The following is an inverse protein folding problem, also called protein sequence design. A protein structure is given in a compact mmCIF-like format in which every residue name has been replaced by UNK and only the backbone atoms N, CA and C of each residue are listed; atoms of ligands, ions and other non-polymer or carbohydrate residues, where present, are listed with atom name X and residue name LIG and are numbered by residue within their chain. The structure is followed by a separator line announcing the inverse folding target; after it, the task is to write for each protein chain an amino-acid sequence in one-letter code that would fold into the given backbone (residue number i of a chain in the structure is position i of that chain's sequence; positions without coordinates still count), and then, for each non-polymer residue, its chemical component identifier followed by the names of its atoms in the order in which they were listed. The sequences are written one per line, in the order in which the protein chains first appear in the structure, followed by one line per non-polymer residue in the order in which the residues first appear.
data_IF_572374309841
#
_entry.id   IF_572374309841
#
_cell.length_a   1.000
_cell.length_b   1.000
_cell.length_c   1.000
_cell.angle_alpha   90.00
_cell.angle_beta   90.00
_cell.angle_gamma   90.00
#
_symmetry.space_group_name_H-M   'P 1'
#
loop_
_entity.id
_entity.type
_entity.pdbx_description
1 polymer ?
#
# COMPACT_ATOMS: atom_id res chain seq x y z
N UNK A 1 6.18 -1.69 -0.79
CA UNK A 1 7.10 -1.92 -2.25
C UNK A 1 7.83 -1.33 -1.76
N UNK A 2 9.01 -2.16 -2.69
CA UNK A 2 9.99 -2.49 -2.73
C UNK A 2 11.47 -1.70 -3.35
N UNK A 3 10.73 -0.87 -4.21
CA UNK A 3 11.28 0.86 -4.80
C UNK A 3 10.83 1.77 -4.05
N UNK A 4 11.10 1.85 -3.24
CA UNK A 4 10.73 3.47 -2.26
C UNK A 4 11.35 4.68 -2.95
N UNK A 5 10.48 5.41 -3.47
CA UNK A 5 10.43 6.94 -3.63
C UNK A 5 9.54 8.02 -3.05
N UNK A 6 9.47 7.76 -2.11
CA UNK A 6 8.36 8.90 -1.11
C UNK A 6 9.15 9.91 -0.70
N UNK A 7 10.66 9.40 -0.26
CA UNK A 7 11.72 10.73 -0.07
C UNK A 7 11.34 11.94 -1.54
N UNK A 8 11.79 11.59 -2.66
CA UNK A 8 11.44 12.13 -3.45
C UNK A 8 10.41 12.48 -4.04
N UNK A 9 9.46 12.66 -3.64
CA UNK A 9 8.06 12.93 -3.99
C UNK A 9 7.75 13.44 -2.79
N UNK A 10 7.94 14.15 -1.68
CA UNK A 10 7.66 14.72 -0.48
C UNK A 10 7.56 15.72 -0.35
N UNK A 11 7.75 16.34 -1.83
CA UNK A 11 7.31 17.85 -2.13
C UNK A 11 7.61 18.17 -3.31
N UNK A 12 6.33 19.14 -3.52
CA UNK A 12 6.12 19.43 -5.02
C UNK A 12 6.57 20.90 -5.30
N UNK A 13 7.37 20.28 -6.13
CA UNK A 13 8.63 20.76 -7.35
C UNK A 13 7.95 20.85 -8.57
N UNK A 14 8.37 21.91 -9.63
CA UNK A 14 8.24 21.78 -10.95
C UNK A 14 8.35 20.82 -11.62
N UNK A 15 9.51 19.70 -11.28
CA UNK A 15 10.10 18.79 -12.07
C UNK A 15 9.86 17.45 -10.85
N UNK A 16 9.11 16.89 -9.61
CA UNK A 16 8.95 16.22 -8.80
C UNK A 16 8.50 14.49 -9.60
N UNK A 17 7.71 14.76 -10.45
CA UNK A 17 7.65 13.84 -11.12
C UNK A 17 8.41 13.40 -12.79
N UNK A 18 9.00 14.50 -13.29
CA UNK A 18 9.73 14.30 -14.17
C UNK A 18 11.11 13.50 -13.86
N UNK A 19 11.43 13.75 -12.66
CA UNK A 19 12.49 12.98 -11.78
C UNK A 19 12.29 11.43 -12.15
N UNK A 20 10.79 10.81 -11.93
CA UNK A 20 10.57 9.16 -11.81
C UNK A 20 10.90 8.66 -13.09
N UNK A 21 10.66 9.78 -14.29
CA UNK A 21 10.90 8.93 -15.49
C UNK A 21 12.39 8.61 -15.84
N UNK A 22 13.25 9.15 -15.03
CA UNK A 22 14.51 8.71 -15.45
C UNK A 22 14.95 7.62 -14.52
N UNK A 23 14.06 6.66 -13.20
CA UNK A 23 14.12 5.66 -12.77
C UNK A 23 14.01 4.48 -13.44
N UNK A 24 15.12 3.78 -13.20
CA UNK A 24 15.60 2.23 -14.12
C UNK A 24 14.52 1.30 -13.22
N UNK A 25 14.78 0.93 -12.24
CA UNK A 25 14.57 -0.09 -11.35
C UNK A 25 13.14 0.25 -11.49
N UNK A 26 12.22 -0.68 -11.06
CA UNK A 26 10.59 -0.59 -10.84
C UNK A 26 9.92 0.10 -11.79
N UNK A 27 10.85 0.41 -12.72
CA UNK A 27 10.29 1.61 -13.89
C UNK A 27 9.39 0.32 -15.16
N UNK A 28 8.37 1.75 -15.68
CA UNK A 28 7.19 0.87 -16.81
C UNK A 28 8.33 0.91 -18.32
N UNK A 29 9.19 1.23 -18.24
CA UNK A 29 10.54 1.01 -19.40
C UNK A 29 11.35 -0.90 -18.93
N UNK A 30 11.22 -0.82 -17.75
CA UNK A 30 12.04 -2.22 -17.53
C UNK A 30 10.78 -3.46 -17.86
N UNK A 31 9.65 -2.79 -17.98
CA UNK A 31 8.76 -4.06 -17.94
C UNK A 31 7.99 -4.05 -19.49
N UNK A 32 8.32 -2.79 -20.56
CA UNK A 32 7.69 -3.11 -21.97
C UNK A 32 8.54 -3.19 -22.99
N UNK A 33 9.88 -3.29 -22.77
CA UNK A 33 11.47 -2.95 -23.51
C UNK A 33 10.95 -3.69 -24.63
N UNK A 34 10.90 -5.29 -24.36
CA UNK A 34 10.28 -6.33 -24.62
C UNK A 34 9.76 -6.53 -25.54
N UNK A 35 8.44 -6.12 -25.41
CA UNK A 35 7.28 -6.15 -25.82
C UNK A 35 7.29 -5.09 -26.78
N UNK A 36 7.93 -3.78 -26.77
CA UNK A 36 8.22 -2.69 -27.27
C UNK A 36 8.93 -2.92 -28.75
N UNK A 37 10.45 -3.79 -28.25
CA UNK A 37 11.30 -3.82 -29.69
C UNK A 37 10.54 -5.26 -30.35
N UNK A 38 9.74 -6.47 -30.16
CA UNK A 38 9.10 -6.88 -30.95
C UNK A 38 7.50 -6.23 -31.64
N UNK A 39 6.85 -5.19 -31.24
CA UNK A 39 6.37 -4.76 -31.56
C UNK A 39 6.60 -3.64 -32.94
N UNK A 40 7.62 -3.10 -32.48
CA UNK A 40 8.93 -2.15 -32.93
C UNK A 40 9.19 -2.73 -34.49
N UNK A 41 9.92 -4.39 -34.38
CA UNK A 41 9.99 -5.01 -35.27
C UNK A 41 9.27 -5.65 -36.26
N UNK A 42 7.99 -5.92 -35.63
CA UNK A 42 7.05 -6.11 -36.66
C UNK A 42 6.60 -5.16 -37.51
N UNK A 43 5.94 -4.28 -36.88
CA UNK A 43 5.95 -3.00 -37.74
C UNK A 43 6.84 -2.03 -38.90
N UNK A 44 8.28 -2.86 -38.44
CA UNK A 44 9.29 -2.15 -39.52
C UNK A 44 9.33 -3.36 -40.70
N UNK A 45 9.19 -4.61 -40.29
CA UNK A 45 9.32 -5.62 -41.47
C UNK A 45 8.03 -5.28 -42.26
N UNK A 46 6.72 -5.19 -41.54
CA UNK A 46 5.05 -4.19 -42.66
C UNK A 46 6.02 -3.29 -43.26
N UNK A 47 6.45 -2.67 -42.70
CA UNK A 47 6.34 -0.97 -43.61
C UNK A 47 7.83 -1.13 -44.52
N UNK A 48 8.80 -2.16 -44.35
CA UNK A 48 9.76 -2.19 -45.19
C UNK A 48 8.83 -3.35 -46.86
N UNK A 49 8.35 -4.14 -45.97
CA UNK A 49 7.30 -5.08 -47.22
C UNK A 49 6.59 -4.42 -47.99
N UNK A 50 5.60 -3.25 -47.60
CA UNK A 50 5.26 -2.61 -48.24
C UNK A 50 5.78 -1.58 -49.16
N UNK A 51 7.08 -0.74 -48.63
CA UNK A 51 7.65 0.12 -49.38
C UNK A 51 8.48 -0.84 -50.60
N UNK A 52 8.90 -1.90 -50.29
CA UNK A 52 9.99 -2.49 -51.26
C UNK A 52 9.28 -4.06 -51.95
N UNK A 53 8.72 -4.68 -51.15
CA UNK A 53 8.02 -5.94 -52.25
C UNK A 53 6.57 -5.98 -52.46
N UNK A 54 5.72 -5.01 -52.13
CA UNK A 54 4.19 -5.23 -52.62
C UNK A 54 4.72 -3.76 -53.66
N UNK A 55 3.55 -4.55 -54.72
CA UNK A 55 3.76 -4.26 -56.63
C UNK A 55 2.18 -4.21 -56.59
N UNK A 56 1.94 -3.32 -57.58
CA UNK A 56 0.51 -3.50 -57.72
C UNK A 56 -0.71 -3.46 -57.44
N UNK A 57 -1.61 -4.01 -57.54
CA UNK A 57 -2.23 -4.80 -56.49
C UNK A 57 -2.16 -5.07 -55.03
N UNK A 58 -1.49 -5.61 -54.93
CA UNK A 58 -0.88 -6.16 -53.75
C UNK A 58 -0.80 -4.92 -52.55
N UNK A 59 -0.22 -4.07 -53.31
CA UNK A 59 0.06 -2.51 -52.48
C UNK A 59 -1.27 -1.86 -52.08
N UNK A 60 -2.38 -2.02 -53.37
CA UNK A 60 -3.51 -1.24 -52.78
C UNK A 60 -4.43 -2.08 -52.38
N UNK A 61 -4.47 -3.65 -51.94
CA UNK A 61 -5.23 -4.17 -51.21
C UNK A 61 -4.48 -4.37 -49.71
N UNK A 62 -2.99 -3.89 -49.23
CA UNK A 62 -2.33 -3.28 -47.83
C UNK A 62 -2.58 -2.25 -47.41
N UNK A 63 -3.24 -1.33 -48.32
CA UNK A 63 -3.86 0.03 -47.91
C UNK A 63 -4.89 -0.33 -47.74
N UNK A 64 -5.89 -0.60 -48.14
CA UNK A 64 -7.37 -1.16 -47.92
C UNK A 64 -7.29 -1.61 -46.61
N UNK A 65 -6.50 -2.54 -46.30
CA UNK A 65 -6.59 -3.15 -45.15
C UNK A 65 -6.00 -2.04 -44.18
N UNK A 66 -5.10 -1.50 -44.20
CA UNK A 66 -4.58 -0.50 -43.43
C UNK A 66 -5.79 0.57 -42.98
N UNK A 67 -6.26 0.94 -43.91
CA UNK A 67 -7.34 2.04 -43.80
C UNK A 67 -8.53 1.72 -42.89
N UNK A 68 -9.08 0.45 -43.16
CA UNK A 68 -9.66 -0.87 -42.60
C UNK A 68 -10.02 -1.01 -40.80
N UNK A 69 -8.26 -1.14 -40.22
CA UNK A 69 -7.55 -1.05 -39.41
C UNK A 69 -8.12 0.17 -38.93
N UNK A 70 -7.67 1.24 -39.39
CA UNK A 70 -7.42 2.43 -38.95
C UNK A 70 -8.93 2.77 -38.45
N UNK A 71 -10.09 2.83 -39.15
CA UNK A 71 -11.43 2.96 -38.90
C UNK A 71 -12.03 2.61 -37.66
N UNK A 72 -11.37 1.08 -37.61
CA UNK A 72 -12.10 0.11 -36.74
C UNK A 72 -11.12 0.28 -35.04
N UNK A 73 -10.37 0.72 -35.12
CA UNK A 73 -9.45 0.96 -34.15
C UNK A 73 -10.18 1.75 -32.99
N UNK A 74 -10.23 2.94 -33.27
CA UNK A 74 -11.18 3.99 -32.19
C UNK A 74 -12.06 3.27 -32.19
N UNK A 75 -13.20 2.46 -32.26
CA UNK A 75 -13.73 1.74 -31.97
C UNK A 75 -14.01 0.74 -30.49
N UNK A 76 -12.74 0.26 -30.71
CA UNK A 76 -12.14 -0.76 -28.93
C UNK A 76 -12.19 0.17 -27.79
N UNK A 77 -12.71 0.38 -26.57
CA UNK A 77 -12.74 0.65 -25.89
C UNK A 77 -11.81 0.21 -24.77
N UNK A 78 -10.52 0.17 -24.79
CA UNK A 78 -9.39 -0.29 -24.12
C UNK A 78 -9.30 0.83 -23.12
N UNK A 79 -9.82 1.81 -22.93
CA UNK A 79 -9.16 2.79 -21.58
C UNK A 79 -10.27 1.80 -20.18
N UNK A 80 -11.51 1.64 -20.59
CA UNK A 80 -12.59 1.35 -20.38
C UNK A 80 -12.53 -0.15 -19.35
N UNK A 81 -12.00 -1.15 -20.08
CA UNK A 81 -11.40 -2.56 -19.63
C UNK A 81 -10.58 -2.42 -18.82
N UNK A 82 -9.35 -1.38 -18.85
CA UNK A 82 -8.01 -1.60 -18.20
C UNK A 82 -8.34 -0.60 -16.98
N UNK A 83 -9.10 0.28 -17.56
CA UNK A 83 -9.56 1.22 -16.12
C UNK A 83 -9.63 0.43 -15.06
N UNK A 84 -11.27 -0.32 -15.07
CA UNK A 84 -11.80 -1.54 -13.90
C UNK A 84 -11.19 -2.66 -13.33
N UNK A 85 -9.95 -3.34 -14.72
CA UNK A 85 -8.92 -4.21 -14.83
C UNK A 85 -8.08 -3.98 -13.73
N UNK A 86 -7.51 -2.69 -14.08
CA UNK A 86 -6.17 -2.59 -13.29
C UNK A 86 -6.55 -1.96 -11.84
N UNK A 87 -7.30 -1.47 -11.27
CA UNK A 87 -8.36 -0.64 -10.25
C UNK A 87 -8.78 -1.86 -9.17
N UNK A 88 -9.12 -2.83 -9.69
CA UNK A 88 -9.50 -4.64 -8.84
C UNK A 88 -8.26 -4.75 -8.58
N UNK A 89 -7.05 -4.86 -9.48
CA UNK A 89 -5.67 -5.58 -9.10
C UNK A 89 -5.21 -4.62 -7.96
N UNK A 90 -5.10 -3.19 -8.09
CA UNK A 90 -4.20 -2.36 -6.60
C UNK A 90 -5.24 -2.19 -5.98
N UNK A 91 -6.33 -2.69 -6.27
CA UNK A 91 -7.28 -2.49 -4.35
C UNK A 91 -7.04 -4.12 -3.88
N UNK A 92 -6.93 -5.08 -4.76
CA UNK A 92 -6.75 -6.39 -3.48
C UNK A 92 -4.73 -6.48 -3.66
N UNK A 93 -3.77 -5.71 -4.06
CA UNK A 93 -2.52 -5.45 -4.11
C UNK A 93 -2.36 -5.05 -2.68
N UNK A 94 -3.07 -4.19 -2.51
CA UNK A 94 -3.35 -3.06 -1.21
C UNK A 94 -3.96 -3.96 -0.34
N UNK A 95 -4.67 -4.31 -0.42
CA UNK A 95 -5.67 -5.53 0.79
C UNK A 95 -4.90 -6.68 0.99
N UNK A 96 -3.97 -6.75 0.24
CA UNK A 96 -3.07 -8.12 0.76
C UNK A 96 -1.84 -7.61 1.71
N UNK A 97 -1.74 -6.61 0.95
CA UNK A 97 -0.27 -5.63 2.05
C UNK A 97 -0.95 -5.33 3.25
N UNK A 98 -1.74 -4.92 3.51
CA UNK A 98 -2.78 -4.30 5.10
C UNK A 98 -2.68 -5.73 5.81
N UNK A 99 -3.04 -7.00 5.07
CA UNK A 99 -3.23 -8.22 5.59
C UNK A 99 -1.99 -8.64 6.47
N UNK A 100 -1.44 -8.24 5.81
CA UNK A 100 0.07 -8.71 6.34
C UNK A 100 0.42 -8.86 7.51
N UNK A 101 0.70 -9.85 9.08
CA UNK A 101 0.32 -9.69 10.42
C UNK A 101 1.55 -9.57 10.96
N UNK A 102 2.21 -8.69 11.76
CA UNK A 102 2.77 -7.66 12.47
C UNK A 102 2.87 -8.78 14.04
N UNK A 103 4.14 -9.47 14.13
CA UNK A 103 3.63 -10.26 15.58
C UNK A 103 4.04 -8.85 16.93
N UNK A 104 4.31 -7.47 16.50
CA UNK A 104 4.79 -6.34 17.51
C UNK A 104 3.82 -6.49 18.77
N UNK A 105 2.16 -6.63 17.95
CA UNK A 105 1.51 -6.28 18.96
C UNK A 105 1.11 -7.33 20.37
N UNK A 106 1.45 -8.27 19.65
CA UNK A 106 1.25 -10.07 20.69
C UNK A 106 2.53 -9.97 21.35
N UNK A 107 3.92 -8.97 20.99
CA UNK A 107 4.71 -9.20 21.64
C UNK A 107 4.84 -8.32 22.97
N UNK A 108 4.13 -7.07 22.93
CA UNK A 108 4.32 -6.00 23.82
C UNK A 108 3.25 -6.47 24.54
N UNK A 109 2.26 -6.79 24.51
CA UNK A 109 1.26 -7.38 25.24
C UNK A 109 1.40 -9.02 26.01
N UNK A 110 2.11 -9.89 25.32
CA UNK A 110 3.18 -11.00 26.16
C UNK A 110 3.80 -10.43 27.00
N UNK A 111 4.83 -9.45 26.91
CA UNK A 111 5.60 -8.41 27.85
C UNK A 111 5.17 -8.03 29.26
N UNK A 112 3.95 -7.63 29.12
CA UNK A 112 3.10 -6.87 29.34
C UNK A 112 2.13 -7.64 30.93
N UNK A 113 1.91 -9.10 29.84
CA UNK A 113 0.92 -9.77 30.84
C UNK A 113 1.55 -11.54 31.61
N UNK A 114 2.33 -11.60 30.77
CA UNK A 114 3.72 -12.72 31.27
C UNK A 114 4.68 -12.27 32.45
N UNK A 115 4.44 -12.08 33.67
CA UNK A 115 5.47 -11.85 34.73
C UNK A 115 6.68 -12.23 34.61
N UNK A 116 7.76 -12.22 34.78
CA UNK A 116 8.48 -12.99 35.59
C UNK A 116 9.67 -12.47 34.87
N UNK A 117 11.26 -12.66 35.60
CA UNK A 117 12.44 -12.78 34.88
C UNK A 117 13.19 -13.80 35.36
N UNK A 118 12.55 -15.10 35.17
CA UNK A 118 12.99 -16.32 35.59
C UNK A 118 13.51 -17.40 34.14
N UNK A 119 13.78 -18.31 34.20
CA UNK A 119 13.75 -18.87 32.38
C UNK A 119 12.63 -19.79 32.51
N UNK A 120 11.77 -20.16 33.16
CA UNK A 120 10.47 -20.41 32.80
C UNK A 120 9.10 -19.32 32.27
N UNK A 121 9.11 -18.24 32.77
CA UNK A 121 8.04 -17.48 32.23
C UNK A 121 9.19 -16.74 31.03
N UNK A 122 10.51 -16.61 30.46
CA UNK A 122 11.28 -15.79 29.41
C UNK A 122 11.07 -17.08 28.24
N UNK A 123 11.10 -18.36 28.74
CA UNK A 123 10.81 -19.72 27.55
C UNK A 123 9.61 -19.51 27.18
N UNK A 124 8.25 -19.39 28.19
CA UNK A 124 7.24 -18.88 27.60
C UNK A 124 6.91 -18.12 27.02
N UNK A 125 7.48 -17.08 27.09
CA UNK A 125 7.30 -15.23 26.09
C UNK A 125 8.21 -15.84 24.50
N UNK A 126 9.20 -17.03 25.11
CA UNK A 126 10.30 -16.11 23.60
C UNK A 126 9.41 -17.82 22.67
N UNK A 127 8.61 -18.57 23.30
CA UNK A 127 7.77 -20.39 22.63
C UNK A 127 6.64 -19.64 21.89
N UNK A 128 6.00 -18.35 22.81
CA UNK A 128 4.83 -18.19 22.11
C UNK A 128 5.00 -17.40 20.97
N UNK A 129 6.35 -16.53 20.79
CA UNK A 129 6.63 -15.86 19.50
C UNK A 129 6.99 -16.57 18.57
N UNK A 130 7.91 -17.82 18.73
CA UNK A 130 8.62 -18.33 18.14
C UNK A 130 7.09 -19.10 17.22
N UNK A 131 6.29 -19.80 17.79
CA UNK A 131 4.84 -20.09 17.24
C UNK A 131 4.12 -19.56 16.49
N UNK A 132 4.33 -18.28 16.52
CA UNK A 132 3.25 -16.97 15.97
C UNK A 132 4.58 -16.48 14.24
N UNK A 133 5.97 -16.48 14.38
CA UNK A 133 6.58 -16.65 13.62
C UNK A 133 6.86 -17.87 13.11
N UNK A 134 6.79 -19.02 13.51
CA UNK A 134 6.34 -20.39 12.75
C UNK A 134 5.51 -20.14 11.84
N UNK A 135 4.24 -20.05 12.10
CA UNK A 135 3.13 -19.88 11.70
C UNK A 135 3.16 -19.03 10.61
N UNK A 136 3.17 -17.49 11.08
CA UNK A 136 3.57 -17.11 9.63
C UNK A 136 4.81 -17.58 8.73
N UNK A 137 5.88 -18.00 9.35
CA UNK A 137 6.89 -18.39 8.21
C UNK A 137 6.17 -19.68 7.10
N UNK A 138 5.33 -20.79 7.78
CA UNK A 138 4.55 -22.12 7.20
C UNK A 138 3.37 -21.12 6.34
N UNK A 139 2.93 -20.16 6.62
CA UNK A 139 2.25 -19.52 5.55
C UNK A 139 2.48 -18.91 4.63
N UNK A 140 3.64 -18.33 4.63
CA UNK A 140 4.65 -17.35 3.22
C UNK A 140 5.03 -17.91 2.50
N UNK A 141 5.53 -19.30 2.94
CA UNK A 141 6.62 -20.45 2.47
C UNK A 141 5.07 -21.02 0.99
N UNK A 142 3.79 -21.09 1.47
CA UNK A 142 3.50 -21.94 1.02
C UNK A 142 2.79 -20.74 -0.48
N UNK A 143 2.71 -19.67 0.11
CA UNK A 143 2.33 -18.37 -0.45
C UNK A 143 3.21 -17.78 -1.82
N UNK A 144 4.54 -17.64 -1.12
CA UNK A 144 5.50 -16.23 -1.64
C UNK A 144 6.67 -17.55 -2.37
N UNK A 145 7.12 -17.28 -3.22
CA UNK A 145 8.24 -17.82 -4.31
C UNK A 145 9.91 -17.68 -3.00
N UNK A 146 9.68 -16.49 -3.10
CA UNK A 146 11.06 -16.23 -2.03
C UNK A 146 11.08 -17.01 -0.99
N UNK A 147 10.08 -16.65 -0.04
CA UNK A 147 9.90 -17.71 0.91
C UNK A 147 9.60 -18.96 1.14
N UNK A 148 9.51 -19.62 0.01
CA UNK A 148 9.61 -21.15 -0.61
C UNK A 148 11.13 -21.20 -0.86
N UNK A 149 12.15 -20.75 -2.03
CA UNK A 149 13.23 -20.71 -1.70
C UNK A 149 14.35 -20.64 -0.57
N UNK A 150 13.94 -19.77 0.45
CA UNK A 150 14.43 -19.73 1.31
C UNK A 150 14.29 -21.46 2.23
N UNK A 151 13.19 -21.29 2.56
CA UNK A 151 12.49 -22.63 3.19
C UNK A 151 11.99 -23.56 2.10
N UNK A 152 12.64 -24.50 1.42
CA UNK A 152 12.01 -25.49 0.66
C UNK A 152 11.04 -26.68 0.91
N UNK A 153 11.99 -26.81 2.31
CA UNK A 153 11.40 -28.25 3.18
C UNK A 153 10.99 -27.77 4.43
N UNK A 154 9.99 -28.54 5.46
CA UNK A 154 9.81 -28.26 6.91
C UNK A 154 11.25 -28.51 7.40
N UNK A 155 11.93 -28.97 7.25
CA UNK A 155 13.39 -29.51 7.77
C UNK A 155 14.05 -27.85 7.91
N UNK A 156 14.36 -27.03 6.55
CA UNK A 156 14.81 -26.06 6.70
C UNK A 156 14.25 -25.34 7.72
N UNK A 157 12.96 -25.09 7.93
CA UNK A 157 12.51 -24.53 9.15
C UNK A 157 13.03 -25.16 10.60
N UNK A 158 13.51 -26.04 10.64
CA UNK A 158 14.27 -27.19 11.67
C UNK A 158 15.55 -26.42 11.98
N UNK A 159 16.55 -26.38 10.53
CA UNK A 159 17.70 -26.13 10.71
C UNK A 159 18.07 -24.19 10.67
N UNK A 160 16.86 -23.83 10.19
CA UNK A 160 16.95 -22.37 10.72
C UNK A 160 16.75 -21.82 11.85
N UNK A 161 16.33 -23.08 13.22
CA UNK A 161 15.65 -22.93 14.40
C UNK A 161 14.37 -22.67 14.65
N UNK A 162 13.72 -21.93 13.69
CA UNK A 162 12.13 -21.74 13.51
C UNK A 162 11.08 -22.74 14.43
N UNK A 163 11.82 -24.12 14.52
CA UNK A 163 10.68 -25.31 14.78
C UNK A 163 11.67 -26.49 15.23
N UNK A 164 11.66 -26.77 16.81
CA UNK A 164 12.32 -28.27 17.02
C UNK A 164 12.20 -29.49 15.94
N UNK A 165 12.95 -30.17 16.05
CA UNK A 165 12.80 -32.09 15.20
C UNK A 165 11.42 -32.31 16.37
N UNK A 166 11.29 -32.54 17.33
CA UNK A 166 10.00 -32.89 17.87
C UNK A 166 8.77 -32.09 17.52
N UNK A 167 8.90 -30.83 17.83
CA UNK A 167 7.64 -29.72 16.92
C UNK A 167 7.25 -30.54 15.31
N UNK A 168 8.59 -30.74 14.64
CA UNK A 168 8.06 -31.16 13.52
C UNK A 168 7.27 -32.26 13.16
N UNK A 169 7.95 -33.83 14.24
CA UNK A 169 7.16 -34.48 14.18
C UNK A 169 6.26 -34.55 14.57
N UNK A 170 5.69 -33.75 15.40
CA UNK A 170 3.87 -33.17 15.86
C UNK A 170 3.33 -32.77 14.56
N UNK A 171 3.58 -31.92 14.07
CA UNK A 171 3.32 -31.46 13.21
C UNK A 171 2.79 -31.77 11.65
N UNK A 172 3.82 -32.95 11.72
CA UNK A 172 3.72 -34.13 10.34
C UNK A 172 2.87 -35.01 10.45
N UNK A 173 2.78 -35.64 11.82
CA UNK A 173 1.81 -36.58 12.48
C UNK A 173 0.37 -35.91 12.46
N UNK A 174 0.18 -34.98 12.43
CA UNK A 174 -1.13 -34.12 12.69
C UNK A 174 -1.91 -34.33 11.09
N UNK A 175 -3.15 -35.26 11.80
CA UNK A 175 -3.98 -35.23 10.51
C UNK A 175 -5.22 -34.17 10.71
N UNK A 176 -5.92 -33.61 9.16
CA UNK A 176 -5.50 -34.07 7.72
C UNK A 176 -4.14 -33.68 7.13
N UNK A 177 -3.56 -34.34 6.33
CA UNK A 177 -1.94 -34.06 5.55
C UNK A 177 -2.28 -33.40 4.19
N UNK A 178 -3.96 -33.16 3.87
CA UNK A 178 -4.11 -32.73 2.24
C UNK A 178 -4.08 -30.71 2.65
N UNK A 179 -4.28 -30.56 3.77
CA UNK A 179 -4.45 -28.68 4.10
C UNK A 179 -3.04 -28.43 4.32
N UNK A 180 -2.94 -27.16 4.44
CA UNK A 180 -1.97 -26.60 5.13
C UNK A 180 -1.66 -25.67 5.80
N UNK A 181 -1.24 -27.00 7.05
CA UNK A 181 -1.50 -26.71 8.34
C UNK A 181 -0.50 -25.24 9.01
N UNK A 182 -0.72 -24.75 8.47
CA UNK A 182 -0.36 -22.69 9.53
C UNK A 182 -0.21 -22.63 10.37
N UNK A 183 -1.90 -23.25 10.52
CA UNK A 183 -2.65 -22.34 11.77
C UNK A 183 -1.75 -23.50 12.83
N UNK A 184 -1.20 -24.70 13.25
CA UNK A 184 -1.03 -25.40 14.27
C UNK A 184 -0.27 -25.01 15.11
N UNK A 185 0.84 -24.03 14.55
CA UNK A 185 1.45 -23.59 15.46
C UNK A 185 0.80 -22.09 16.59
N UNK A 186 -0.06 -21.44 15.87
CA UNK A 186 -0.69 -20.76 16.68
C UNK A 186 -1.67 -21.51 17.76
N UNK A 187 -2.57 -22.57 17.24
CA UNK A 187 -3.23 -23.60 18.55
C UNK A 187 -1.39 -24.24 20.04
N UNK A 188 -0.40 -24.41 19.36
CA UNK A 188 0.15 -24.50 20.43
C UNK A 188 0.44 -23.48 21.31
N UNK A 189 0.44 -22.40 20.62
CA UNK A 189 0.90 -20.74 21.25
C UNK A 189 -0.17 -20.64 22.32
N UNK A 190 -2.05 -20.72 21.87
CA UNK A 190 -3.04 -20.80 22.45
C UNK A 190 -2.68 -21.61 23.77
N UNK A 191 -2.26 -22.85 23.65
CA UNK A 191 -2.58 -23.76 25.00
C UNK A 191 -1.26 -23.28 25.64
N UNK A 192 0.03 -22.66 25.01
CA UNK A 192 1.38 -22.06 26.47
C UNK A 192 0.64 -21.13 26.88
N UNK A 193 -0.55 -20.16 26.62
CA UNK A 193 -0.80 -19.39 27.17
C UNK A 193 -1.78 -19.18 28.32
N UNK A 194 -2.42 -20.57 27.95
CA UNK A 194 -3.62 -20.94 28.78
C UNK A 194 -2.73 -21.62 30.05
N UNK A 195 -1.77 -22.61 30.03
CA UNK A 195 -0.98 -23.33 30.64
C UNK A 195 -0.06 -21.79 31.44
N UNK A 196 0.57 -20.76 31.25
CA UNK A 196 1.06 -19.90 31.86
C UNK A 196 0.02 -19.48 32.95
N UNK A 197 -1.41 -19.20 32.25
CA UNK A 197 -2.39 -18.92 33.44
C UNK A 197 -2.52 -19.97 34.60
N UNK A 198 -2.29 -20.96 33.95
CA UNK A 198 -2.49 -22.26 35.21
C UNK A 198 -1.14 -22.42 36.30
N UNK A 199 -0.14 -21.42 35.74
CA UNK A 199 1.42 -21.82 36.32
C UNK A 199 1.19 -20.47 36.97
N UNK A 200 0.09 -19.48 36.93
CA UNK A 200 0.45 -18.33 37.85
C UNK A 200 1.50 -17.09 37.09
N UNK A 201 2.07 -17.31 35.68
CA UNK A 201 2.95 -16.27 35.34
C UNK A 201 1.82 -15.00 34.61
N UNK A 202 0.77 -15.66 34.20
CA UNK A 202 -0.14 -14.85 33.88
C UNK A 202 -0.96 -14.60 35.04
N UNK A 203 -1.76 -13.61 35.63
CA UNK A 203 -2.24 -13.15 36.86
C UNK A 203 -3.95 -13.15 36.77
N UNK A 204 -4.52 -12.57 35.25
CA UNK A 204 -5.81 -12.19 35.52
C UNK A 204 -6.34 -13.01 33.76
N UNK A 205 -7.68 -13.00 34.17
CA UNK A 205 -8.22 -14.17 33.10
C UNK A 205 -8.50 -13.18 31.77
N UNK A 206 -8.40 -11.61 32.53
CA UNK A 206 -8.67 -11.07 30.94
C UNK A 206 -7.45 -10.86 29.98
N UNK A 207 -6.33 -11.07 30.88
CA UNK A 207 -4.87 -10.99 29.93
C UNK A 207 -4.66 -12.22 29.17
N UNK A 208 -5.52 -13.52 29.25
CA UNK A 208 -5.39 -14.71 28.77
C UNK A 208 -6.56 -14.25 27.37
N UNK A 209 -7.82 -13.70 27.55
CA UNK A 209 -8.41 -13.10 26.63
C UNK A 209 -7.79 -12.02 25.86
N UNK A 210 -7.14 -11.37 26.19
CA UNK A 210 -6.46 -10.18 25.06
C UNK A 210 -5.67 -11.09 24.32
N UNK A 211 -4.88 -11.55 24.85
CA UNK A 211 -3.49 -12.45 24.01
C UNK A 211 -4.30 -13.08 23.07
N UNK A 212 -5.10 -14.21 23.58
CA UNK A 212 -6.43 -15.07 22.87
C UNK A 212 -6.62 -14.43 21.64
N UNK A 213 -7.42 -13.11 22.22
CA UNK A 213 -7.86 -12.92 20.79
C UNK A 213 -6.96 -12.04 19.79
N UNK A 214 -5.46 -11.50 20.32
CA UNK A 214 -4.59 -10.98 19.42
C UNK A 214 -3.86 -12.15 18.14
N UNK A 215 -3.88 -13.39 18.87
CA UNK A 215 -3.41 -14.54 18.35
C UNK A 215 -4.39 -15.19 16.88
N UNK A 216 -5.84 -15.18 17.50
CA UNK A 216 -6.72 -15.35 16.78
C UNK A 216 -6.93 -14.35 15.53
N UNK A 217 -6.30 -12.67 16.02
CA UNK A 217 -6.72 -11.64 15.36
C UNK A 217 -5.26 -12.09 14.16
N UNK A 218 -4.05 -12.43 14.28
CA UNK A 218 -3.18 -13.10 13.52
C UNK A 218 -3.44 -14.19 12.63
N UNK A 219 -3.88 -14.99 13.70
CA UNK A 219 -4.53 -16.28 12.39
C UNK A 219 -5.55 -15.52 11.07
N UNK A 220 -6.35 -14.57 11.68
CA UNK A 220 -7.49 -14.46 10.64
C UNK A 220 -6.42 -13.60 9.71
N UNK A 221 -5.75 -12.57 9.58
CA UNK A 221 -5.05 -12.17 8.47
C UNK A 221 -4.11 -12.94 8.08
N UNK A 222 -3.46 -14.14 8.49
CA UNK A 222 -3.18 -15.36 7.49
C UNK A 222 -3.99 -15.48 6.36
N UNK A 223 -5.05 -16.16 7.36
CA UNK A 223 -5.99 -16.74 6.57
C UNK A 223 -6.84 -15.78 5.17
N UNK A 224 -6.81 -14.77 5.82
CA UNK A 224 -7.01 -13.63 4.43
C UNK A 224 -6.11 -13.58 3.39
N UNK A 225 -4.77 -13.85 3.82
CA UNK A 225 -3.70 -13.50 2.53
C UNK A 225 -3.93 -14.97 1.93
N UNK A 226 -3.91 -16.26 2.47
CA UNK A 226 -4.47 -17.39 1.63
C UNK A 226 -5.39 -17.69 0.96
N UNK A 227 -6.61 -16.85 1.56
CA UNK A 227 -8.23 -16.60 0.91
C UNK A 227 -7.37 -15.73 -0.37
N UNK A 228 -6.59 -14.54 -1.04
CA UNK A 228 -6.54 -14.17 -1.94
C UNK A 228 -5.41 -14.70 -2.27
N UNK A 229 -4.13 -15.64 -2.29
CA UNK A 229 -3.77 -16.86 -3.01
C UNK A 229 -4.37 -17.87 -3.71
N UNK A 230 -5.68 -18.48 -3.29
CA UNK A 230 -6.52 -19.38 -3.63
C UNK A 230 -7.56 -19.05 -4.59
N UNK A 231 -7.96 -17.79 -4.21
CA UNK A 231 -9.16 -17.01 -5.32
C UNK A 231 -7.99 -15.92 -6.26
N UNK A 232 -8.01 -16.22 -6.87
CA UNK A 232 -7.23 -14.86 -8.00
C UNK A 232 -8.16 -14.67 -8.65
N UNK A 233 -8.59 -13.10 -9.26
CA UNK A 233 -9.00 -12.63 -10.22
C UNK A 233 -9.83 -13.92 -11.12
N UNK A 234 -10.72 -13.23 -11.58
CA UNK A 234 -11.67 -14.27 -12.38
C UNK A 234 -10.72 -14.59 -13.80
N UNK A 235 -9.74 -16.00 -14.32
CA UNK A 235 -9.14 -15.49 -15.57
C UNK A 235 -9.60 -15.09 -16.71
N UNK A 236 -11.38 -15.79 -16.92
CA UNK A 236 -11.95 -15.08 -17.98
C UNK A 236 -11.77 -13.33 -18.05
N UNK A 237 -11.14 -12.75 -16.65
CA UNK A 237 -11.62 -11.33 -16.56
C UNK A 237 -10.39 -10.73 -16.99
N UNK A 238 -9.10 -11.44 -16.42
CA UNK A 238 -7.59 -11.68 -17.55
C UNK A 238 -7.74 -11.55 -18.43
N UNK A 239 -7.97 -12.36 -19.26
CA UNK A 239 -7.96 -12.95 -20.33
C UNK A 239 -8.81 -12.06 -21.33
N UNK A 240 -9.58 -11.37 -21.09
CA UNK A 240 -10.73 -10.21 -21.78
C UNK A 240 -9.77 -8.72 -21.71
N UNK A 241 -9.15 -8.78 -20.73
CA UNK A 241 -8.41 -7.65 -20.56
C UNK A 241 -7.27 -7.78 -21.80
N UNK A 242 -6.45 -8.41 -21.91
CA UNK A 242 -5.17 -9.27 -22.33
C UNK A 242 -6.01 -8.97 -23.82
N UNK A 243 -6.81 -9.47 -24.58
CA UNK A 243 -7.67 -9.83 -25.56
C UNK A 243 -8.06 -8.39 -26.12
N UNK A 244 -8.38 -7.44 -25.59
CA UNK A 244 -8.54 -5.98 -25.99
C UNK A 244 -7.17 -5.21 -25.90
N UNK A 245 -6.34 -5.66 -25.33
CA UNK A 245 -5.25 -4.81 -25.64
C UNK A 245 -4.30 -5.17 -26.20
N UNK A 246 -4.50 -6.76 -26.77
CA UNK A 246 -3.71 -7.36 -27.70
C UNK A 246 -4.24 -7.15 -29.25
N UNK A 247 -5.69 -7.68 -28.84
CA UNK A 247 -5.98 -7.10 -30.09
C UNK A 247 -6.13 -5.67 -30.99
N UNK A 248 -6.39 -4.95 -30.30
CA UNK A 248 -5.96 -3.42 -30.25
C UNK A 248 -4.83 -3.30 -31.00
N UNK A 249 -3.87 -3.57 -30.36
CA UNK A 249 -2.31 -3.43 -30.95
C UNK A 249 -1.98 -4.09 -32.35
N UNK A 250 -2.64 -4.99 -32.39
CA UNK A 250 -2.56 -5.98 -33.72
C UNK A 250 -3.39 -5.19 -34.64
N UNK A 251 -4.07 -4.70 -34.44
CA UNK A 251 -5.08 -3.92 -35.39
C UNK A 251 -4.06 -2.24 -35.78
N UNK A 252 -3.33 -1.68 -34.70
CA UNK A 252 -2.68 -1.13 -34.50
C UNK A 252 -1.16 -1.09 -36.15
N UNK A 253 -1.01 -2.29 -35.30
CA UNK A 253 0.41 -2.95 -36.88
C UNK A 253 0.35 -2.44 -38.02
N UNK A 254 -0.92 -2.49 -38.65
CA UNK A 254 -1.70 -1.94 -39.70
C UNK A 254 -2.02 -0.69 -39.73
N UNK A 255 -2.94 -0.41 -39.03
CA UNK A 255 -3.64 0.98 -38.92
C UNK A 255 -2.62 2.38 -39.27
N UNK A 256 -1.24 2.07 -38.29
CA UNK A 256 -0.26 2.89 -38.04
C UNK A 256 0.77 2.58 -39.15
N UNK A 257 0.45 2.21 -40.16
CA UNK A 257 1.56 2.63 -41.56
C UNK A 257 1.35 3.21 -42.43
N UNK A 258 2.36 4.12 -42.63
CA UNK A 258 2.28 5.25 -43.78
C UNK A 258 2.23 4.20 -44.53
N UNK A 259 1.43 5.10 -45.89
CA UNK A 259 1.00 5.38 -47.08
C UNK A 259 1.13 5.78 -48.03
N UNK A 260 1.04 5.66 -49.61
CA UNK A 260 1.64 6.64 -50.32
C UNK A 260 1.23 7.68 -50.51
N UNK A 261 2.25 8.36 -50.25
CA UNK A 261 1.17 10.36 -50.63
C UNK A 261 0.53 10.60 -51.58
N UNK A 262 1.04 9.81 -52.72
CA UNK A 262 0.66 9.92 -54.33
C UNK A 262 -1.05 9.96 -54.14
N UNK A 263 -1.39 8.98 -53.53
CA UNK A 263 -3.22 8.58 -53.70
C UNK A 263 -4.03 9.61 -53.10
N UNK A 264 -3.35 10.29 -52.29
CA UNK A 264 -4.28 11.45 -51.14
C UNK A 264 -4.97 10.46 -50.34
N UNK A 265 -4.86 9.56 -49.32
CA UNK A 265 -6.28 9.34 -48.84
C UNK A 265 -6.27 10.33 -47.52
N UNK A 266 -7.39 10.17 -47.04
CA UNK A 266 -7.52 11.57 -46.07
C UNK A 266 -7.11 11.47 -44.52
N UNK A 267 -6.03 11.81 -43.98
CA UNK A 267 -5.53 11.46 -42.89
C UNK A 267 -4.38 10.71 -42.45
N UNK A 268 -3.52 10.83 -44.12
CA UNK A 268 -2.39 9.85 -44.55
C UNK A 268 -1.34 11.26 -45.45
N UNK A 269 -0.96 12.27 -44.69
CA UNK A 269 -0.41 13.34 -46.05
C UNK A 269 0.53 13.52 -45.65
N UNK A 270 1.13 12.85 -44.65
CA UNK A 270 3.03 12.85 -44.04
C UNK A 270 3.30 11.70 -43.94
N UNK A 271 4.17 11.31 -44.36
CA UNK A 271 4.90 9.80 -43.82
C UNK A 271 6.29 10.60 -43.16
N UNK A 272 6.31 9.64 -41.76
CA UNK A 272 7.33 10.19 -41.05
C UNK A 272 8.43 9.01 -40.41
N UNK A 273 7.95 7.70 -41.49
CA UNK A 273 8.26 5.83 -40.80
C UNK A 273 8.44 5.86 -40.04
N UNK A 274 8.38 6.36 -38.59
CA UNK A 274 8.31 6.11 -37.34
C UNK A 274 6.99 6.34 -36.55
N UNK A 275 6.09 5.68 -35.90
CA UNK A 275 4.45 6.31 -35.53
C UNK A 275 4.38 7.08 -34.53
N UNK A 276 5.24 8.01 -33.95
CA UNK A 276 6.22 8.20 -32.70
C UNK A 276 5.09 8.66 -31.49
N UNK A 277 3.54 8.89 -31.88
CA UNK A 277 2.48 9.13 -30.96
C UNK A 277 1.84 7.57 -30.97
N UNK A 278 1.91 7.16 -32.27
CA UNK A 278 1.53 5.37 -32.17
C UNK A 278 2.04 4.52 -30.61
N UNK A 279 3.79 4.92 -30.78
CA UNK A 279 4.36 4.24 -29.63
C UNK A 279 4.33 4.60 -28.86
N UNK A 280 3.57 5.99 -28.59
CA UNK A 280 2.93 6.31 -27.04
C UNK A 280 2.56 6.04 -26.49
N UNK A 281 1.29 5.71 -27.63
CA UNK A 281 -0.01 4.87 -27.33
C UNK A 281 0.31 3.68 -26.59
N UNK A 282 0.94 3.09 -27.20
CA UNK A 282 1.88 1.63 -26.39
C UNK A 282 2.59 1.56 -25.31
N UNK A 283 3.40 2.70 -25.78
CA UNK A 283 4.12 3.14 -23.40
C UNK A 283 2.79 3.38 -22.35
N UNK A 284 1.63 3.82 -23.03
CA UNK A 284 0.31 3.67 -22.11
C UNK A 284 -0.45 2.36 -21.95
N UNK A 285 -0.93 1.86 -23.07
CA UNK A 285 -1.85 0.82 -22.67
C UNK A 285 -1.18 -0.89 -22.48
N UNK A 286 -0.13 -0.87 -22.83
CA UNK A 286 0.78 -1.59 -22.30
C UNK A 286 1.46 -1.30 -20.97
N UNK A 287 1.91 -0.55 -20.97
CA UNK A 287 1.91 0.16 -19.52
C UNK A 287 1.44 -0.53 -18.88
N UNK A 288 0.35 0.41 -18.74
CA UNK A 288 -0.86 0.13 -17.93
C UNK A 288 -1.36 -1.07 -17.80
N UNK A 289 -1.33 -1.94 -18.82
CA UNK A 289 -1.40 -3.35 -18.56
C UNK A 289 -0.67 -3.79 -17.52
N UNK A 290 0.67 -3.74 -17.72
CA UNK A 290 2.12 -4.56 -16.91
C UNK A 290 1.91 -4.08 -15.81
N UNK A 291 1.18 -2.83 -15.36
CA UNK A 291 1.35 -2.14 -13.98
C UNK A 291 -0.30 -3.52 -12.96
N UNK A 292 -0.67 -3.89 -13.97
CA UNK A 292 -1.80 -4.63 -13.27
C UNK A 292 -1.06 -6.55 -13.08
N UNK A 293 -0.11 -6.37 -14.39
CA UNK A 293 0.76 -8.00 -14.46
C UNK A 293 1.85 -7.78 -13.35
N UNK A 294 2.01 -6.85 -12.91
CA UNK A 294 3.28 -6.75 -11.98
C UNK A 294 2.58 -6.95 -10.28
N UNK A 295 1.27 -6.43 -10.43
CA UNK A 295 0.79 -6.42 -9.03
C UNK A 295 -0.40 -7.57 -8.51
N UNK A 296 -0.62 -8.44 -9.88
CA UNK A 296 -1.29 -9.46 -9.75
C UNK A 296 -1.11 -10.86 -8.71
N UNK A 297 0.17 -11.05 -8.31
CA UNK A 297 0.69 -11.70 -7.48
C UNK A 297 1.90 -10.69 -6.91
N UNK A 298 1.82 -10.33 -5.50
CA UNK A 298 2.91 -9.15 -4.82
C UNK A 298 3.27 -10.31 -4.19
N UNK A 299 3.61 -11.70 -3.71
CA UNK A 299 4.57 -12.36 -3.46
C UNK A 299 5.69 -13.18 -3.80
N UNK A 300 5.48 -12.43 -5.47
CA UNK A 300 6.44 -13.33 -6.68
C UNK A 300 8.16 -12.78 -6.50
N UNK A 301 8.81 -12.35 -7.54
CA UNK A 301 10.00 -12.23 -7.47
C UNK A 301 10.48 -10.66 -7.77
N UNK A 302 9.36 -10.36 -8.25
CA UNK A 302 9.22 -8.72 -8.78
C UNK A 302 10.24 -7.69 -8.56
N UNK A 303 10.38 -6.42 -8.64
CA UNK A 303 11.45 -5.61 -8.25
C UNK A 303 10.53 -4.57 -7.12
N UNK A 304 9.06 -4.74 -7.19
CA UNK A 304 8.28 -4.10 -6.59
C UNK A 304 7.20 -4.90 -5.66
N UNK A 305 7.38 -5.71 -5.74
CA UNK A 305 7.12 -6.89 -4.85
C UNK A 305 7.17 -6.99 -3.44
N UNK A 306 6.45 -7.95 -2.42
CA UNK A 306 6.68 -7.19 -0.59
C UNK A 306 7.72 -7.97 -0.70
N UNK A 307 8.60 -7.47 0.45
CA UNK A 307 10.03 -8.16 1.14
C UNK A 307 9.72 -9.04 1.90
N UNK A 308 9.28 -9.98 1.45
CA UNK A 308 8.89 -11.39 2.18
C UNK A 308 9.55 -11.68 3.23
N UNK A 309 11.20 -11.75 2.73
CA UNK A 309 12.56 -12.15 3.35
C UNK A 309 12.67 -11.29 4.47
N UNK A 310 12.80 -9.94 4.68
CA UNK A 310 12.85 -9.21 5.14
C UNK A 310 12.10 -8.41 6.31
N UNK A 311 10.75 -9.18 5.96
CA UNK A 311 9.92 -9.06 6.79
C UNK A 311 9.59 -10.34 7.79
N UNK A 312 10.26 -11.52 7.19
CA UNK A 312 10.48 -12.98 8.01
C UNK A 312 11.26 -12.50 9.09
N UNK A 313 12.79 -12.47 8.81
CA UNK A 313 13.82 -11.84 9.68
C UNK A 313 13.67 -10.90 11.12
N UNK A 314 13.13 -9.60 10.22
CA UNK A 314 12.44 -8.16 11.44
C UNK A 314 11.35 -9.17 11.93
N UNK A 315 10.62 -9.60 11.72
CA UNK A 315 9.38 -10.01 12.36
C UNK A 315 10.32 -10.64 13.87
N UNK A 316 11.27 -11.85 13.26
CA UNK A 316 12.14 -12.87 14.39
C UNK A 316 12.31 -12.07 15.32
N UNK A 317 13.62 -11.36 14.65
CA UNK A 317 14.44 -10.23 15.43
C UNK A 317 13.49 -9.24 16.42
N UNK A 318 12.64 -8.83 16.12
CA UNK A 318 12.06 -7.86 16.68
C UNK A 318 11.06 -8.04 17.77
N UNK A 319 10.66 -9.24 17.35
CA UNK A 319 9.31 -10.53 18.93
C UNK A 319 10.55 -10.44 19.61
N UNK A 320 11.58 -11.52 19.51
CA UNK A 320 12.37 -11.90 20.57
C UNK A 320 13.45 -10.52 21.34
N UNK A 321 14.01 -9.11 20.50
CA UNK A 321 14.30 -8.67 21.36
C UNK A 321 12.99 -8.18 22.46
N UNK A 322 11.79 -7.46 22.18
CA UNK A 322 10.47 -7.24 22.62
C UNK A 322 10.38 -7.44 24.07
N UNK A 323 10.33 -9.42 23.77
CA UNK A 323 9.65 -10.27 25.00
C UNK A 323 10.94 -11.01 25.66
N UNK A 324 11.99 -10.70 25.32
CA UNK A 324 13.34 -11.02 26.19
C UNK A 324 14.20 -9.78 26.68
N UNK A 325 15.04 -9.25 25.93
CA UNK A 325 16.07 -8.46 26.43
C UNK A 325 15.27 -6.80 26.88
N UNK A 326 14.08 -6.81 26.51
CA UNK A 326 13.50 -5.46 26.79
C UNK A 326 12.21 -6.04 28.37
N UNK A 327 12.08 -6.80 28.37
CA UNK A 327 11.24 -7.26 29.27
C UNK A 327 12.17 -7.79 30.92
N UNK A 328 13.31 -7.97 30.25
CA UNK A 328 14.77 -7.96 31.64
C UNK A 328 15.24 -6.56 31.90
N UNK A 329 15.68 -5.65 31.11
CA UNK A 329 16.49 -4.35 30.94
C UNK A 329 15.42 -3.35 30.78
N UNK A 330 15.15 -2.30 31.17
CA UNK A 330 14.07 -1.13 30.79
C UNK A 330 14.94 0.25 32.17
N UNK A 331 14.94 1.62 31.56
CA UNK A 331 15.48 2.70 32.19
C UNK A 331 14.51 2.74 33.61
N UNK A 332 15.08 3.46 34.45
CA UNK A 332 14.47 3.44 36.07
C UNK A 332 13.47 4.76 35.75
N UNK A 333 12.38 4.73 36.43
CA UNK A 333 11.48 5.54 36.32
C UNK A 333 12.11 7.05 37.18
N UNK A 334 12.20 7.91 36.42
CA UNK A 334 13.13 9.50 36.78
C UNK A 334 12.12 10.48 36.42
N UNK A 335 12.25 11.74 36.74
CA UNK A 335 11.49 12.61 36.67
C UNK A 335 11.63 13.16 35.26
N UNK A 336 10.73 13.62 34.36
CA UNK A 336 11.42 13.78 32.90
C UNK A 336 11.58 15.58 33.65
N UNK A 337 11.82 16.31 32.10
CA UNK A 337 12.44 17.68 32.10
C UNK A 337 10.92 18.46 32.37
N UNK A 338 10.11 18.54 32.02
CA UNK A 338 8.97 18.98 32.44
C UNK A 338 8.14 19.04 33.63
N UNK A 339 8.83 18.33 34.54
CA UNK A 339 8.01 17.65 36.09
C UNK A 339 8.12 19.17 36.90
N UNK A 340 6.61 19.86 36.89
CA UNK A 340 6.13 20.83 37.75
C UNK A 340 6.01 21.81 37.04
N UNK A 341 6.16 21.94 35.50
CA UNK A 341 5.06 22.76 34.75
C UNK A 341 3.95 22.28 33.52
N UNK A 342 3.39 23.19 33.86
CA UNK A 342 1.76 22.99 33.15
C UNK A 342 1.77 23.32 31.44
N UNK A 343 2.64 24.43 31.35
CA UNK A 343 2.54 24.98 29.79
C UNK A 343 4.17 24.89 29.75
N UNK A 344 4.39 24.08 28.56
CA UNK A 344 5.69 24.30 27.80
C UNK A 344 6.52 24.44 26.23
N UNK A 345 7.06 25.00 25.80
CA UNK A 345 6.87 24.87 24.52
C UNK A 345 8.28 24.45 23.83
N UNK A 346 8.47 22.83 22.84
CA UNK A 346 9.78 22.78 22.80
C UNK A 346 10.83 23.29 22.18
N UNK A 347 12.12 23.35 22.14
CA UNK A 347 12.63 24.17 21.50
C UNK A 347 13.19 23.65 20.36
N UNK A 348 13.36 24.81 19.13
CA UNK A 348 13.37 24.06 17.32
C UNK A 348 14.88 23.78 16.98
N UNK A 349 15.12 23.56 16.37
CA UNK A 349 16.50 22.74 15.42
C UNK A 349 17.50 24.06 15.27
N UNK A 350 17.10 25.77 15.59
CA UNK A 350 17.72 26.61 15.05
C UNK A 350 18.13 26.69 16.38
N UNK A 351 17.50 26.98 17.59
CA UNK A 351 17.68 27.41 18.76
C UNK A 351 18.51 26.39 19.61
N UNK A 352 18.71 25.13 19.07
CA UNK A 352 20.21 24.86 19.93
C UNK A 352 21.49 24.67 19.04
N UNK A 353 21.58 25.64 17.97
CA UNK A 353 22.82 25.45 17.46
C UNK A 353 23.41 26.93 18.32
N UNK A 354 22.56 27.41 18.62
CA UNK A 354 23.24 29.03 19.13
C UNK A 354 23.65 28.84 20.46
N UNK A 355 23.68 27.86 21.17
CA UNK A 355 24.34 27.23 22.32
C UNK A 355 23.35 27.83 23.79
N UNK A 356 22.63 28.99 23.48
CA UNK A 356 21.22 29.50 24.41
C UNK A 356 19.96 28.08 24.30
N UNK A 357 20.60 27.00 24.69
CA UNK A 357 19.71 26.02 25.50
C UNK A 357 18.85 25.98 26.86
N UNK A 358 18.69 27.48 27.13
CA UNK A 358 17.77 27.18 28.20
C UNK A 358 16.29 27.26 27.89
N UNK A 359 15.77 26.87 28.66
CA UNK A 359 14.60 26.36 28.44
C UNK A 359 13.43 27.64 28.81
N UNK A 360 13.07 28.55 27.70
CA UNK A 360 12.48 29.58 27.62
C UNK A 360 11.25 29.33 28.08
N UNK A 361 10.96 29.44 29.07
CA UNK A 361 9.22 29.33 29.90
C UNK A 361 8.83 30.28 29.15
N UNK A 362 8.08 30.36 27.95
CA UNK A 362 7.20 31.80 27.36
C UNK A 362 7.70 32.28 25.93
N UNK A 363 7.41 31.45 25.28
CA UNK A 363 7.42 31.81 23.37
C UNK A 363 6.00 30.87 22.83
N UNK A 364 4.97 31.04 22.57
CA UNK A 364 3.99 30.08 22.23
C UNK A 364 4.87 30.84 20.98
N UNK A 365 5.11 29.68 19.68
CA UNK A 365 5.56 29.47 18.40
C UNK A 365 4.72 30.96 17.35
N UNK A 366 5.59 31.60 16.72
CA UNK A 366 4.98 33.07 16.02
C UNK A 366 4.24 32.35 15.13
N UNK A 367 3.32 31.42 14.88
CA UNK A 367 1.78 30.61 14.04
C UNK A 367 0.78 30.52 15.34
N UNK A 368 0.35 31.16 14.95
CA UNK A 368 -1.42 31.10 16.04
C UNK A 368 -1.73 29.80 15.75
N UNK A 369 -1.84 29.08 16.73
CA UNK A 369 -2.23 28.34 16.94
C UNK A 369 -4.03 27.82 16.70
N UNK A 370 -3.74 26.51 15.43
CA UNK A 370 -5.07 26.48 14.75
C UNK A 370 -6.33 26.41 16.41
N UNK A 371 -6.98 27.33 16.23
CA UNK A 371 -7.65 26.97 17.29
C UNK A 371 -9.46 27.01 16.43
N UNK A 372 -9.36 26.65 15.03
CA UNK A 372 -11.08 26.18 14.59
C UNK A 372 -10.93 27.39 13.28
N UNK A 373 -11.60 27.10 12.96
CA UNK A 373 -12.28 27.87 11.38
C UNK A 373 -13.38 28.56 12.09
N UNK A 374 -13.76 28.49 13.01
CA UNK A 374 -14.72 29.43 13.52
C UNK A 374 -14.46 29.99 15.05
N UNK A 375 -12.93 30.10 15.82
CA UNK A 375 -12.63 30.47 16.51
C UNK A 375 -12.32 31.86 16.81
N UNK A 376 -12.09 32.56 15.98
CA UNK A 376 -12.38 33.94 15.30
C UNK A 376 -13.55 34.44 14.82
N UNK A 377 -14.64 34.40 14.97
CA UNK A 377 -16.10 34.47 14.61
C UNK A 377 -16.83 34.72 15.65
N UNK A 378 -16.51 36.11 16.17
CA UNK A 378 -17.31 36.39 16.84
C UNK A 378 -18.84 36.96 16.67
N UNK A 379 -19.81 36.17 16.92
CA UNK A 379 -21.01 36.26 17.19
C UNK A 379 -21.68 37.51 17.71
N UNK A 380 -21.05 37.73 18.44
CA UNK A 380 -21.95 39.06 19.33
C UNK A 380 -21.40 40.33 18.92
N UNK A 381 -20.64 40.13 18.17
CA UNK A 381 -20.15 41.79 17.39
C UNK A 381 -20.37 41.91 16.61
N UNK A 382 -21.21 43.00 16.83
CA UNK A 382 -22.47 43.45 15.42
C UNK A 382 -21.19 44.65 14.90
N UNK A 383 -20.83 44.13 13.65
CA UNK A 383 -20.20 44.87 12.53
C UNK A 383 -21.35 45.76 12.14
N UNK A 384 -21.41 47.28 12.16
CA UNK A 384 -22.02 48.34 12.00
C UNK A 384 -22.46 47.98 10.29
N UNK A 385 -23.03 47.58 9.85
CA UNK A 385 -23.28 47.16 8.61
C UNK A 385 -23.04 48.06 7.96
N UNK A 386 -22.09 48.68 6.92
CA UNK A 386 -22.11 49.60 6.04
C UNK A 386 -22.94 49.45 4.88
N UNK A 387 -23.97 49.20 4.70
CA UNK A 387 -25.16 49.79 3.34
C UNK A 387 -25.05 48.29 2.58
N UNK A 388 -25.62 48.16 2.03
CA UNK A 388 -26.59 46.97 0.85
C UNK A 388 -27.92 47.54 0.45
N UNK A 389 -28.64 48.76 1.22
CA UNK A 389 -29.94 48.67 0.58
C UNK A 389 -30.43 50.30 0.88
N UNK A 390 -30.38 51.11 -0.05
CA UNK A 390 -31.06 52.07 -0.28
C UNK A 390 -31.10 52.27 -2.35
N UNK A 391 -32.76 51.57 -1.51
CA UNK A 391 -33.88 52.27 -2.33
C UNK A 391 -35.28 51.83 -2.15
N UNK A 392 -36.13 52.18 -1.75
CA UNK A 392 -37.89 52.60 -1.69
C UNK A 392 -38.31 52.68 -0.27
N UNK A 393 -38.39 53.80 -0.54
CA UNK A 393 -39.26 54.87 0.39
C UNK A 393 -40.97 53.36 0.35
N UNK A 394 -41.66 53.53 1.77
CA UNK A 394 -42.71 54.27 2.07
C UNK A 394 -42.81 54.34 3.90
N UNK A 395 -42.92 55.67 3.79
CA UNK A 395 -43.97 56.12 5.27
C UNK A 395 -43.84 55.60 7.00
N UNK A 396 -43.58 56.43 7.50
CA UNK A 396 -44.17 56.99 8.82
C UNK A 396 -44.46 56.15 9.79
N UNK A 397 -44.02 56.38 11.47
CA UNK A 397 -43.80 56.06 12.41
C UNK A 397 -44.80 55.87 13.48
N UNK A 398 -44.71 55.10 14.22
CA UNK A 398 -45.75 54.86 15.40
C UNK A 398 -44.97 54.76 16.45
N UNK A 399 -44.69 55.80 17.36
CA UNK A 399 -43.78 55.70 18.40
C UNK A 399 -45.03 55.44 19.64
N UNK A 400 -44.62 54.59 20.83
CA UNK A 400 -44.53 54.85 22.55
C UNK A 400 -44.31 53.63 22.91
N UNK A 401 -43.03 53.41 23.70
CA UNK A 401 -42.67 54.08 24.94
C UNK A 401 -43.31 53.51 25.99
N UNK A 402 -42.97 52.36 26.76
CA UNK A 402 -43.10 51.95 28.25
C UNK A 402 -41.81 51.17 28.38
N UNK A 403 -40.82 51.40 29.17
CA UNK A 403 -40.01 51.50 30.58
C UNK A 403 -40.60 50.28 31.33
N UNK A 404 -38.85 49.91 31.83
CA UNK A 404 -38.92 50.02 33.38
C UNK A 404 -39.81 48.83 33.77
N UNK A 405 -38.67 47.74 34.00
CA UNK A 405 -38.16 47.34 36.12
C UNK A 405 -37.72 46.12 35.80
N UNK A 406 -35.92 46.55 36.50
CA UNK A 406 -35.42 45.80 37.30
C UNK A 406 -36.03 44.33 38.36
N UNK A 407 -35.98 43.15 38.53
CA UNK A 407 -36.04 42.81 39.34
C UNK A 407 -34.97 41.82 39.41
N UNK A 408 -34.10 41.83 40.73
CA UNK A 408 -32.72 41.30 41.03
C UNK A 408 -32.91 39.46 41.29
N UNK A 409 -32.20 38.74 41.29
CA UNK A 409 -31.48 38.16 42.15
C UNK A 409 -32.05 37.57 42.94
N UNK A 410 -32.33 36.29 43.44
CA UNK A 410 -31.55 35.56 44.52
C UNK A 410 -31.83 34.21 44.57
N UNK A 411 -30.93 32.93 44.61
CA UNK A 411 -30.26 31.76 45.10
C UNK A 411 -31.89 30.74 45.36
N UNK A 412 -32.18 29.43 45.04
CA UNK A 412 -31.25 28.59 45.47
C UNK A 412 -30.88 27.34 44.48
#
# INVERSE_FOLDING_TARGET
MTVSYASIVATTTYSTFLRLLFLWKGSVYRLIWFELLIFTGIYSILSLTYRFLLTGMMKTYFEWLCLYCNQHNEMIPVPFVLGFYVSLVVTRWWEQFLSLPWPDQLALQMTAYCHGNDERPTRIRRTVMRYTNLAYCIALRAISSRARLRFPTAEHLVSAGLMTEEELDVLVKTEPTEYQLYFVPLVWALNIVSQARQEGHIRFDRAVEILTEEITTFRGKLGTIFAYDWINPPLVYTQMATIVVYSYFLACLFAWQYLDLSKGYPGYDIDIYVPVFGLLRFFFYIGWLKVAESLINPFGEDADDFEIEYLIERNLNVSYLIVDEMHHEHPELVRDAFWGTADFTLSKSNDFAEGDAETTTGGAGDGDKFTGSLANLNVMERRPSLAFWRSASISKPFASTTNLSDRKVSQL
#
